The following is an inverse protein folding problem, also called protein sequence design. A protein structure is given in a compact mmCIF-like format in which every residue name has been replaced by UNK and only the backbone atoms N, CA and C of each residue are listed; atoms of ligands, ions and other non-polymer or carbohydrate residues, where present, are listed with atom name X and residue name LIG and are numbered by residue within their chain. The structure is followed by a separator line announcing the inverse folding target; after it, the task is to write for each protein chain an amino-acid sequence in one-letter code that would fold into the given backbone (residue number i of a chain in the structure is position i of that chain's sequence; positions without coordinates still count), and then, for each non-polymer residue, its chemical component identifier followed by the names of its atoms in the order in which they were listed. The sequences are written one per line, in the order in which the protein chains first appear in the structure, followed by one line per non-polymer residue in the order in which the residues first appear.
data_IF_095066488075
#
_entry.id   IF_095066488075
#
_cell.length_a   1.000
_cell.length_b   1.000
_cell.length_c   1.000
_cell.angle_alpha   90.00
_cell.angle_beta   90.00
_cell.angle_gamma   90.00
#
_symmetry.space_group_name_H-M   'P 1'
#
loop_
_entity.id
_entity.type
_entity.pdbx_description
1 polymer ?
#
# COMPACT_ATOMS: atom_id res chain seq x y z
N UNK A 1 -0.39 -24.83 21.64
CA UNK A 1 -1.64 -25.92 21.61
C UNK A 1 -1.24 -27.02 22.56
N UNK A 2 -2.18 -27.46 23.69
CA UNK A 2 -2.45 -28.12 24.51
C UNK A 2 -1.57 -29.76 24.20
N UNK A 3 -1.69 -29.93 22.87
CA UNK A 3 -1.00 -31.08 22.44
C UNK A 3 0.32 -31.36 22.20
N UNK A 4 0.93 -29.72 21.74
CA UNK A 4 2.91 -29.22 22.15
C UNK A 4 3.20 -29.47 22.89
N UNK A 5 2.03 -29.24 24.73
CA UNK A 5 2.71 -28.76 26.10
C UNK A 5 2.51 -29.99 26.46
N UNK A 6 1.46 -31.45 26.42
CA UNK A 6 1.68 -32.62 26.26
C UNK A 6 3.27 -33.54 26.25
N UNK A 7 3.25 -33.35 24.54
CA UNK A 7 4.56 -33.57 24.20
C UNK A 7 5.74 -33.23 24.83
N UNK A 8 5.66 -31.75 25.26
CA UNK A 8 7.28 -31.67 25.67
C UNK A 8 6.83 -32.39 27.30
N UNK A 9 5.83 -32.46 27.83
CA UNK A 9 5.41 -33.26 29.28
C UNK A 9 6.53 -34.64 29.25
N UNK A 10 5.67 -35.05 28.40
CA UNK A 10 6.58 -36.78 27.80
C UNK A 10 7.47 -36.68 27.77
N UNK A 11 8.51 -35.82 26.88
CA UNK A 11 9.78 -35.72 26.63
C UNK A 11 10.80 -35.32 27.84
N UNK A 12 10.51 -34.70 28.69
CA UNK A 12 11.24 -34.65 29.78
C UNK A 12 10.83 -35.42 30.98
N UNK A 13 9.74 -36.40 31.03
CA UNK A 13 9.83 -37.38 31.83
C UNK A 13 10.91 -38.86 31.15
N UNK A 14 10.50 -39.00 29.92
CA UNK A 14 11.13 -40.00 29.26
C UNK A 14 12.59 -40.45 29.10
N UNK A 15 13.31 -38.36 29.50
CA UNK A 15 14.47 -38.42 28.77
C UNK A 15 15.68 -37.93 29.56
N UNK A 16 16.10 -38.33 31.10
CA UNK A 16 16.79 -38.01 31.96
C UNK A 16 17.46 -36.78 32.20
N UNK A 17 18.61 -36.74 31.78
CA UNK A 17 19.78 -35.55 31.32
C UNK A 17 19.36 -34.67 29.79
N UNK A 18 18.50 -35.60 28.68
CA UNK A 18 18.54 -35.34 27.49
C UNK A 18 17.01 -34.66 27.30
N UNK A 19 16.44 -34.83 28.41
CA UNK A 19 14.91 -34.58 28.13
C UNK A 19 14.47 -33.70 28.14
N UNK A 20 15.57 -32.64 29.15
CA UNK A 20 15.42 -30.80 28.94
C UNK A 20 15.76 -30.32 28.05
N UNK A 21 17.02 -30.83 27.04
CA UNK A 21 16.92 -30.50 25.65
C UNK A 21 15.74 -30.77 24.61
N UNK A 22 14.99 -31.64 24.75
CA UNK A 22 14.10 -32.51 23.89
C UNK A 22 12.41 -31.65 24.48
N UNK A 23 12.57 -31.12 25.49
CA UNK A 23 11.59 -30.16 25.93
C UNK A 23 11.49 -28.74 25.78
N UNK A 24 12.86 -28.41 25.48
CA UNK A 24 12.90 -26.86 25.35
C UNK A 24 13.05 -26.63 23.58
N UNK A 25 13.55 -27.58 22.95
CA UNK A 25 13.48 -28.02 21.59
C UNK A 25 11.86 -27.96 20.53
N UNK A 26 10.65 -28.91 21.72
CA UNK A 26 9.21 -28.60 21.44
C UNK A 26 9.02 -27.36 21.99
N UNK A 27 9.50 -26.86 22.99
CA UNK A 27 8.82 -25.44 23.17
C UNK A 27 8.95 -24.68 22.64
N UNK A 28 10.23 -24.05 21.93
CA UNK A 28 10.54 -23.26 20.79
C UNK A 28 9.96 -23.64 19.69
N UNK A 29 9.85 -25.27 19.36
CA UNK A 29 9.34 -25.25 17.74
C UNK A 29 7.80 -24.92 17.65
N UNK A 30 7.41 -24.72 18.92
CA UNK A 30 5.58 -24.42 19.26
C UNK A 30 5.52 -23.20 19.06
N UNK A 31 6.26 -22.05 20.07
CA UNK A 31 6.45 -21.09 19.45
C UNK A 31 6.27 -20.85 18.10
N UNK A 32 7.62 -21.13 17.44
CA UNK A 32 7.82 -20.76 16.19
C UNK A 32 6.39 -20.88 14.93
N UNK A 33 6.06 -22.56 15.51
CA UNK A 33 4.52 -22.81 14.72
C UNK A 33 3.39 -21.61 15.19
N UNK A 34 3.27 -21.23 16.10
CA UNK A 34 2.35 -19.86 16.33
C UNK A 34 2.71 -19.02 15.80
N UNK A 35 3.81 -18.68 15.66
CA UNK A 35 4.24 -17.33 14.92
C UNK A 35 4.10 -17.23 13.28
N UNK A 36 4.47 -18.46 12.85
CA UNK A 36 3.86 -18.76 11.37
C UNK A 36 3.08 -18.16 11.29
N UNK A 37 2.32 -19.46 12.06
CA UNK A 37 0.61 -19.21 11.83
C UNK A 37 -0.25 -17.90 11.89
N UNK A 38 0.43 -16.92 12.61
CA UNK A 38 0.22 -15.72 12.29
C UNK A 38 0.31 -15.00 11.40
N UNK A 39 1.96 -14.62 11.09
CA UNK A 39 1.95 -14.93 9.77
C UNK A 39 1.19 -14.98 8.31
N UNK A 40 0.96 -16.08 8.27
CA UNK A 40 0.14 -16.86 6.95
C UNK A 40 -1.29 -16.13 7.53
N UNK A 41 -1.42 -16.41 8.59
CA UNK A 41 -3.34 -15.53 8.42
C UNK A 41 -2.85 -14.30 8.00
N UNK A 42 -1.87 -13.34 8.80
CA UNK A 42 -1.66 -12.10 8.23
C UNK A 42 -2.00 -11.88 6.73
N UNK A 43 -1.04 -12.72 5.72
CA UNK A 43 -0.85 -12.84 4.25
C UNK A 43 -1.95 -12.92 3.92
N UNK A 44 -2.69 -14.15 4.39
CA UNK A 44 -4.20 -14.50 3.96
C UNK A 44 -5.31 -13.54 3.63
N UNK A 45 -4.80 -13.01 5.06
CA UNK A 45 -6.14 -11.68 5.01
C UNK A 45 -6.04 -10.54 4.00
N UNK A 46 -4.61 -10.40 4.28
CA UNK A 46 -4.33 -9.13 3.02
C UNK A 46 -4.86 -9.49 1.27
N UNK A 47 -4.48 -10.64 1.16
CA UNK A 47 -5.08 -11.11 -0.20
C UNK A 47 -6.15 -11.35 -0.19
N UNK A 48 -7.60 -11.76 0.91
CA UNK A 48 -8.57 -11.52 0.79
C UNK A 48 -8.91 -9.86 0.58
N UNK A 49 -8.50 -9.25 1.61
CA UNK A 49 -8.52 -7.73 1.21
C UNK A 49 -8.17 -6.94 0.00
N UNK A 50 -7.50 -7.53 -0.61
CA UNK A 50 -6.89 -6.94 -1.96
C UNK A 50 -7.97 -7.91 -3.20
N UNK A 51 -8.46 -8.92 -2.85
CA UNK A 51 -9.29 -9.66 -4.12
C UNK A 51 -10.67 -8.68 -3.59
N UNK A 52 -10.92 -8.64 -2.11
CA UNK A 52 -12.67 -7.95 -2.13
C UNK A 52 -12.45 -6.39 -2.78
N UNK A 53 -11.37 -5.85 -2.64
CA UNK A 53 -11.14 -4.52 -2.74
C UNK A 53 -10.75 -4.01 -4.67
N UNK A 54 -10.37 -5.09 -4.99
CA UNK A 54 -10.34 -5.31 -6.63
C UNK A 54 -11.40 -5.42 -7.06
N UNK A 55 -12.72 -6.24 -6.33
CA UNK A 55 -14.30 -6.62 -6.70
C UNK A 55 -15.28 -5.33 -6.58
N UNK A 56 -15.10 -4.74 -5.42
CA UNK A 56 -15.12 -3.61 -5.44
C UNK A 56 -15.14 -2.05 -6.22
N UNK A 57 -13.48 -2.08 -6.69
CA UNK A 57 -12.91 -1.01 -7.66
C UNK A 57 -13.64 -1.30 -9.23
N UNK A 58 -13.93 -2.38 -9.36
CA UNK A 58 -14.29 -2.86 -10.48
C UNK A 58 -16.49 -2.75 -10.32
N UNK A 59 -16.59 -3.37 -9.34
CA UNK A 59 -17.78 -2.72 -8.85
C UNK A 59 -18.15 -1.44 -8.96
N UNK A 60 -17.90 -0.14 -8.66
CA UNK A 60 -18.17 0.90 -8.81
C UNK A 60 -17.50 1.76 -9.97
N UNK A 61 -17.24 0.84 -11.08
CA UNK A 61 -16.83 1.37 -12.60
C UNK A 61 -15.80 1.88 -12.79
N UNK A 62 -14.74 1.69 -11.81
CA UNK A 62 -13.09 1.92 -12.08
C UNK A 62 -12.48 1.15 -12.72
N UNK A 63 -11.35 1.27 -13.78
CA UNK A 63 -10.62 0.42 -13.92
C UNK A 63 -9.73 -0.61 -13.04
N UNK A 64 -9.76 -1.79 -13.40
CA UNK A 64 -8.93 -2.87 -12.09
C UNK A 64 -7.64 -2.59 -12.14
N UNK A 65 -6.96 -2.08 -13.75
CA UNK A 65 -5.77 -1.90 -13.90
C UNK A 65 -5.44 -0.70 -12.83
N UNK A 66 -5.88 0.50 -12.25
CA UNK A 66 -5.84 1.21 -11.39
C UNK A 66 -4.98 0.48 -10.38
N UNK A 67 -5.55 -0.56 -9.27
CA UNK A 67 -5.51 -1.15 -7.95
C UNK A 67 -3.58 -1.76 -8.74
N UNK A 68 -3.33 -2.27 -9.94
CA UNK A 68 -2.18 -2.63 -9.91
C UNK A 68 -0.87 -1.84 -10.44
N UNK A 69 -1.81 0.02 -11.56
CA UNK A 69 -0.91 1.05 -11.16
C UNK A 69 -0.72 1.24 -9.64
N UNK A 70 -1.25 1.39 -8.61
CA UNK A 70 -1.51 1.92 -7.25
C UNK A 70 -0.24 0.94 -6.22
N UNK A 71 -0.32 -0.44 -6.79
CA UNK A 71 1.29 -1.24 -6.66
C UNK A 71 2.21 -0.58 -6.66
N UNK A 72 2.47 -0.34 -7.91
CA UNK A 72 3.42 -0.53 -8.45
C UNK A 72 4.17 1.28 -8.04
N UNK A 73 3.19 1.69 -7.87
CA UNK A 73 3.81 3.22 -6.96
C UNK A 73 4.22 3.69 -5.73
N UNK A 74 3.74 2.06 -5.30
CA UNK A 74 3.20 2.09 -3.52
C UNK A 74 4.89 1.18 -3.70
N UNK A 75 4.97 0.34 -4.65
CA UNK A 75 6.54 -0.41 -4.46
C UNK A 75 7.33 0.66 -4.73
N UNK A 76 7.82 1.40 -5.67
CA UNK A 76 8.22 2.60 -6.29
C UNK A 76 8.99 3.55 -5.46
N UNK A 77 7.81 3.67 -4.18
CA UNK A 77 8.16 4.95 -3.37
C UNK A 77 8.48 4.64 -2.06
N UNK A 78 8.00 3.65 -1.76
CA UNK A 78 8.91 2.14 -0.62
C UNK A 78 10.49 2.10 -0.90
N UNK A 79 11.19 1.99 -2.00
CA UNK A 79 12.27 2.30 -2.47
C UNK A 79 13.31 3.12 -2.47
N UNK A 80 12.50 4.06 -2.43
CA UNK A 80 13.41 5.76 -2.10
C UNK A 80 12.86 6.52 -0.64
N UNK A 81 12.53 5.61 0.09
CA UNK A 81 12.74 5.60 1.80
C UNK A 81 12.48 4.63 2.78
N UNK A 82 14.25 3.86 1.88
CA UNK A 82 14.43 2.89 3.21
C UNK A 82 14.48 3.02 4.33
N UNK A 83 14.76 4.21 5.29
CA UNK A 83 14.84 5.02 6.08
C UNK A 83 13.49 5.33 7.07
N UNK A 84 12.29 5.13 5.82
CA UNK A 84 11.36 6.37 6.82
C UNK A 84 9.64 5.28 6.01
N UNK A 85 9.89 3.76 5.51
CA UNK A 85 8.44 3.53 5.19
C UNK A 85 7.24 4.18 5.35
N UNK A 86 6.43 4.40 5.05
CA UNK A 86 5.21 4.95 5.33
C UNK A 86 4.14 3.87 6.60
N UNK A 87 4.14 4.18 7.33
CA UNK A 87 3.81 3.44 8.80
C UNK A 87 3.13 1.66 8.58
N UNK A 88 1.89 1.96 7.15
CA UNK A 88 0.77 1.54 6.48
C UNK A 88 1.92 0.25 6.31
N UNK A 89 2.92 0.56 5.45
CA UNK A 89 3.85 -0.51 4.90
C UNK A 89 4.54 -1.27 5.85
N UNK A 90 4.73 -0.81 7.08
CA UNK A 90 4.74 -1.66 8.58
C UNK A 90 4.13 -3.22 8.63
N UNK A 91 2.46 -2.37 8.84
CA UNK A 91 1.70 -3.66 9.25
C UNK A 91 1.27 -3.85 8.06
N UNK A 92 0.77 -3.78 6.58
CA UNK A 92 0.64 -4.21 5.02
C UNK A 92 1.53 -4.57 4.45
N UNK A 93 2.54 -5.17 5.09
CA UNK A 93 3.41 -5.16 3.46
C UNK A 93 3.07 -5.67 2.47
N UNK A 94 3.52 -4.56 1.22
CA UNK A 94 3.42 -4.86 -0.28
C UNK A 94 4.67 -5.87 -0.89
N UNK A 95 4.39 -7.34 -0.96
CA UNK A 95 5.00 -8.35 -1.08
C UNK A 95 5.03 -8.79 -2.83
N UNK A 96 6.05 -9.13 -3.57
CA UNK A 96 6.15 -9.22 -5.01
C UNK A 96 5.22 -10.21 -5.52
N UNK A 97 4.34 -11.05 -4.57
CA UNK A 97 3.28 -12.18 -4.43
C UNK A 97 2.17 -11.39 -4.98
N UNK A 98 1.97 -10.57 -3.88
CA UNK A 98 0.75 -9.12 -4.41
C UNK A 98 0.28 -8.70 -5.36
N UNK A 99 1.67 -8.65 -5.46
CA UNK A 99 1.83 -7.82 -7.01
C UNK A 99 1.25 -8.21 -8.17
N UNK A 100 1.96 -9.64 -8.25
CA UNK A 100 1.60 -10.56 -9.45
C UNK A 100 0.56 -10.77 -9.06
N UNK A 101 -0.08 -11.55 -8.17
CA UNK A 101 -1.27 -11.93 -7.98
C UNK A 101 -2.25 -11.13 -8.23
N UNK A 102 -2.00 -9.50 -8.27
CA UNK A 102 -3.33 -8.30 -8.69
C UNK A 102 -3.13 -8.20 -9.97
N UNK A 103 -1.72 -8.58 -10.55
CA UNK A 103 -1.69 -8.54 -12.23
C UNK A 103 -2.28 -9.27 -13.11
N UNK A 104 -2.06 -10.52 -12.20
CA UNK A 104 -3.03 -12.02 -12.46
C UNK A 104 -4.54 -11.90 -12.48
N UNK A 105 -5.10 -11.50 -11.85
CA UNK A 105 -6.52 -10.76 -11.85
C UNK A 105 -6.94 -10.07 -12.42
N UNK A 106 -5.97 -8.81 -12.39
CA UNK A 106 -6.74 -7.98 -13.66
C UNK A 106 -6.56 -8.05 -14.66
N UNK A 107 -5.72 -8.92 -15.84
CA UNK A 107 -5.63 -9.31 -16.50
C UNK A 107 -6.52 -10.14 -17.54
N UNK A 108 -7.54 -10.95 -16.52
CA UNK A 108 -8.63 -11.28 -16.93
C UNK A 108 -9.86 -10.53 -16.96
N UNK A 109 -9.98 -9.16 -16.63
CA UNK A 109 -10.66 -8.48 -16.17
C UNK A 109 -11.12 -7.36 -17.33
N UNK A 110 -11.89 -7.38 -17.72
CA UNK A 110 -11.67 -6.01 -19.28
C UNK A 110 -11.36 -4.78 -18.42
N UNK A 111 -10.74 -4.14 -19.36
CA UNK A 111 -10.94 -2.55 -19.01
C UNK A 111 -12.01 -1.49 -18.90
N UNK A 112 -12.25 -0.59 -17.91
CA UNK A 112 -13.26 0.24 -17.76
C UNK A 112 -12.44 2.11 -18.03
N UNK A 113 -13.24 2.69 -18.95
CA UNK A 113 -12.67 3.81 -19.28
C UNK A 113 -13.76 4.67 -18.41
N UNK A 114 -13.32 5.10 -16.82
CA UNK A 114 -13.54 6.07 -16.15
C UNK A 114 -12.70 7.54 -16.13
N UNK A 115 -13.57 8.42 -16.71
CA UNK A 115 -13.40 9.60 -16.34
C UNK A 115 -13.24 10.44 -15.08
N UNK A 116 -12.32 11.06 -14.71
CA UNK A 116 -12.49 11.79 -13.86
C UNK A 116 -13.16 12.91 -13.92
N UNK A 117 -13.79 12.98 -12.50
CA UNK A 117 -15.12 14.14 -12.49
C UNK A 117 -14.05 15.98 -12.67
N UNK A 118 -14.75 17.17 -12.48
CA UNK A 118 -14.54 18.10 -12.52
C UNK A 118 -13.73 18.16 -11.26
N UNK A 119 -14.52 17.97 -10.57
CA UNK A 119 -14.08 17.88 -8.80
C UNK A 119 -13.21 17.26 -8.34
N UNK A 120 -12.71 16.07 -8.86
CA UNK A 120 -11.94 15.25 -8.88
C UNK A 120 -10.54 16.11 -8.94
N UNK A 121 -10.60 16.42 -10.35
CA UNK A 121 -9.21 17.05 -10.47
C UNK A 121 -8.93 18.55 -9.83
N UNK A 122 -9.62 19.36 -9.37
CA UNK A 122 -9.34 20.33 -8.84
C UNK A 122 -9.07 20.22 -7.52
N UNK A 123 -9.79 19.02 -6.76
CA UNK A 123 -9.26 18.76 -5.54
C UNK A 123 -7.83 18.17 -5.85
N UNK A 124 -7.90 17.48 -6.30
CA UNK A 124 -6.37 16.40 -6.98
C UNK A 124 -5.00 17.87 -6.85
N UNK A 125 -5.68 19.06 -7.74
CA UNK A 125 -4.42 20.07 -8.18
C UNK A 125 -4.27 21.25 -6.67
N UNK A 126 -5.36 20.94 -5.86
CA UNK A 126 -5.16 21.68 -4.37
C UNK A 126 -4.56 20.73 -3.56
N UNK A 127 -4.69 19.62 -3.82
CA UNK A 127 -4.18 19.14 -2.61
C UNK A 127 -2.26 19.20 -3.21
N UNK A 128 -2.16 19.26 -4.45
CA UNK A 128 -0.77 18.86 -4.84
C UNK A 128 -0.13 20.59 -4.28
N UNK A 129 -0.60 21.45 -4.07
CA UNK A 129 -0.07 22.44 -3.55
C UNK A 129 -0.29 22.37 -1.96
N UNK A 130 -1.31 21.94 -1.07
CA UNK A 130 -1.21 21.47 0.29
C UNK A 130 0.01 20.34 0.66
N UNK A 131 0.05 19.73 0.09
CA UNK A 131 0.83 18.92 0.73
C UNK A 131 2.37 19.77 0.71
N UNK A 132 2.62 20.61 0.28
CA UNK A 132 4.03 21.30 0.69
C UNK A 132 3.67 22.19 1.86
N UNK A 133 4.81 22.56 2.57
CA UNK A 133 4.70 23.00 3.70
C UNK A 133 5.82 24.00 3.87
N UNK A 134 6.44 24.73 2.82
CA UNK A 134 7.37 25.28 2.54
C UNK A 134 7.24 26.23 1.32
N UNK A 135 7.70 27.56 1.73
CA UNK A 135 7.97 28.48 0.41
C UNK A 135 8.51 27.84 -0.50
N UNK A 136 9.66 27.44 -0.83
CA UNK A 136 10.18 27.20 -1.82
C UNK A 136 9.91 25.81 -2.51
N UNK A 137 9.24 25.10 -1.96
CA UNK A 137 8.04 23.66 -2.31
C UNK A 137 6.69 24.41 -3.30
N UNK A 138 5.78 25.23 -2.73
CA UNK A 138 4.80 26.20 -3.39
C UNK A 138 5.75 27.02 -4.42
N UNK A 139 6.76 27.17 -4.92
CA UNK A 139 7.39 27.89 -6.07
C UNK A 139 7.61 26.80 -7.30
N UNK A 140 7.50 25.41 -6.60
CA UNK A 140 8.51 24.33 -7.31
C UNK A 140 6.81 23.81 -7.92
N UNK A 141 5.84 23.61 -7.35
CA UNK A 141 4.81 23.54 -7.93
C UNK A 141 4.07 24.22 -8.28
N UNK A 142 3.80 26.11 -8.78
CA UNK A 142 3.64 26.95 -9.23
C UNK A 142 4.20 26.57 -10.88
N UNK A 143 5.70 26.29 -10.25
CA UNK A 143 5.83 26.52 -12.29
C UNK A 143 5.55 25.18 -13.15
N UNK A 144 5.74 23.91 -12.01
CA UNK A 144 4.97 22.54 -12.50
C UNK A 144 3.78 23.25 -13.09
N UNK A 145 2.75 23.85 -12.61
CA UNK A 145 1.39 24.01 -13.09
C UNK A 145 1.77 24.93 -14.55
N UNK A 146 2.88 25.96 -14.71
CA UNK A 146 2.95 26.67 -15.75
C UNK A 146 3.53 25.97 -16.74
N UNK A 147 4.43 24.85 -16.41
CA UNK A 147 5.22 24.62 -17.21
C UNK A 147 3.81 23.33 -18.15
N UNK A 148 3.15 22.37 -17.09
CA UNK A 148 1.47 21.78 -17.62
C UNK A 148 0.67 22.65 -18.57
N UNK A 149 0.99 23.86 -18.31
CA UNK A 149 -0.32 24.80 -18.75
C UNK A 149 -0.01 25.01 -20.33
N UNK A 150 1.39 24.93 -20.94
CA UNK A 150 1.75 25.16 -21.73
C UNK A 150 1.21 24.09 -23.51
N UNK A 151 1.15 23.27 -22.77
CA UNK A 151 0.78 21.93 -23.22
C UNK A 151 -0.61 21.56 -23.32
N UNK A 152 -1.66 22.34 -21.82
CA UNK A 152 -3.10 21.79 -21.67
C UNK A 152 -3.93 22.83 -22.32
N UNK A 153 -5.42 22.16 -22.48
CA UNK A 153 -6.29 23.13 -23.14
C UNK A 153 -7.65 22.39 -22.21
N UNK A 154 -8.39 23.69 -22.56
CA UNK A 154 -10.35 23.18 -22.14
C UNK A 154 -10.12 22.36 -20.88
N UNK A 155 -10.40 21.79 -19.94
CA UNK A 155 -11.12 21.36 -18.45
C UNK A 155 -9.47 21.42 -17.99
N UNK A 156 -8.66 20.60 -18.80
CA UNK A 156 -7.18 20.66 -17.94
C UNK A 156 -6.92 22.05 -17.71
N UNK A 157 -6.94 23.21 -18.74
CA UNK A 157 -5.95 24.15 -18.30
C UNK A 157 -6.73 24.87 -17.46
N UNK A 158 -7.88 24.93 -17.44
CA UNK A 158 -8.91 25.59 -16.03
C UNK A 158 -8.54 25.07 -14.64
N UNK A 159 -7.82 23.32 -14.68
CA UNK A 159 -8.01 22.87 -13.05
C UNK A 159 -6.34 23.12 -13.06
N UNK A 160 -5.59 23.90 -13.90
CA UNK A 160 -4.41 24.28 -13.92
C UNK A 160 -4.39 26.18 -12.80
N UNK A 161 -4.50 26.77 -14.14
CA UNK A 161 -5.52 28.08 -13.23
C UNK A 161 -5.85 28.08 -11.76
N UNK A 162 -6.51 27.13 -11.43
CA UNK A 162 -6.73 26.85 -10.25
C UNK A 162 -5.93 26.48 -9.05
N UNK A 163 -5.09 25.83 -9.75
CA UNK A 163 -4.00 25.78 -8.96
C UNK A 163 -3.06 26.41 -8.50
N UNK A 164 -2.47 27.31 -9.50
CA UNK A 164 -1.73 28.43 -9.72
C UNK A 164 -3.00 28.97 -8.96
N UNK A 165 -3.97 29.47 -8.91
CA UNK A 165 -4.14 30.41 -7.75
C UNK A 165 -4.08 29.97 -6.31
N UNK A 166 -4.44 29.02 -6.04
CA UNK A 166 -3.91 28.16 -4.56
C UNK A 166 -3.02 28.50 -4.46
N UNK A 167 -1.70 28.10 -5.41
CA UNK A 167 -0.06 27.94 -5.22
C UNK A 167 0.35 29.92 -5.06
N UNK A 168 -0.87 30.85 -5.48
CA UNK A 168 -0.56 32.29 -5.74
C UNK A 168 -0.53 32.97 -3.86
N UNK A 169 -1.89 31.88 -3.89
CA UNK A 169 -2.36 32.56 -2.51
C UNK A 169 -1.34 32.23 -1.12
N UNK A 170 -1.04 30.70 -1.69
CA UNK A 170 0.13 29.78 -0.39
C UNK A 170 1.64 30.99 -0.60
N UNK A 171 1.48 31.45 -1.41
CA UNK A 171 2.96 32.57 -1.79
C UNK A 171 3.01 33.99 -1.43
N UNK A 172 1.31 34.26 -0.71
CA UNK A 172 1.11 35.60 -0.77
C UNK A 172 1.24 36.58 -1.91
N UNK A 173 0.95 36.39 -3.29
CA UNK A 173 1.22 37.37 -4.59
C UNK A 173 -0.37 37.39 -4.58
#
# INVERSE_FOLDING_TARGET
TIGSMLLAILAARAGGNSGGHAAAAVAMGSQAAMIQSQLNYSRDAEREADRVGLQTLYNAGFDPKGMESFFERLHSSNRFYESAAPAYLSTHPLTVERMADMENRTRSIPPRLHRDSLDFKLIQARLEVLQETRHDGWYKVRKEFQRRLKTSSGVNEAVLHYGLSVAAQKLHE
#
